data_IF_735991389500
#
_entry.id   IF_735991389500
#
_cell.length_a   1.000
_cell.length_b   1.000
_cell.length_c   1.000
_cell.angle_alpha   90.00
_cell.angle_beta   90.00
_cell.angle_gamma   90.00
#
_symmetry.space_group_name_H-M   'P 1'
#
loop_
_entity.id
_entity.type
_entity.pdbx_description
1 polymer ?
#
# COMPACT_ATOMS: atom_id res chain seq x y z
N UNK A 1 -12.60 20.31 18.19
CA UNK A 1 -13.04 19.30 18.41
C UNK A 1 -12.33 18.45 16.57
N UNK A 2 -11.28 18.18 16.62
CA UNK A 2 -10.94 17.78 15.15
C UNK A 2 -11.70 16.29 14.63
N UNK A 3 -12.58 16.32 13.82
CA UNK A 3 -12.92 14.89 13.38
C UNK A 3 -11.79 14.55 12.59
N UNK A 4 -11.14 13.44 12.84
CA UNK A 4 -10.42 12.93 12.09
C UNK A 4 -10.99 11.99 11.24
N UNK A 5 -11.84 12.45 10.11
CA UNK A 5 -12.54 11.40 8.97
C UNK A 5 -11.34 10.57 8.89
N UNK A 6 -11.59 9.08 9.20
CA UNK A 6 -11.10 8.16 9.14
C UNK A 6 -11.06 8.12 7.44
N UNK A 7 -9.43 7.57 6.97
CA UNK A 7 -9.50 7.34 5.70
C UNK A 7 -10.85 6.26 4.80
N UNK A 8 -11.52 6.63 4.14
CA UNK A 8 -12.62 5.57 3.43
C UNK A 8 -12.14 4.27 2.87
N UNK A 9 -11.31 3.76 3.98
CA UNK A 9 -10.77 2.05 3.43
C UNK A 9 -11.66 1.24 3.85
N UNK A 10 -12.00 0.97 2.46
CA UNK A 10 -13.14 -0.11 2.79
C UNK A 10 -12.68 -1.23 2.74
N UNK A 11 -13.10 -2.15 4.47
CA UNK A 11 -12.63 -2.69 4.86
C UNK A 11 -13.33 -4.25 3.72
N UNK A 12 -12.41 -5.32 2.85
CA UNK A 12 -12.89 -6.31 2.07
C UNK A 12 -12.79 -7.55 3.11
N UNK A 13 -13.24 -8.89 2.64
CA UNK A 13 -12.55 -9.83 2.96
C UNK A 13 -11.67 -10.47 2.11
N UNK A 14 -10.96 -11.18 2.89
CA UNK A 14 -9.78 -11.78 1.85
C UNK A 14 -10.19 -12.62 1.02
N UNK A 15 -9.90 -12.30 -0.15
CA UNK A 15 -10.04 -13.12 -1.44
C UNK A 15 -9.62 -14.65 -1.29
N UNK A 16 -10.84 -15.45 -1.75
CA UNK A 16 -10.66 -17.63 -2.23
C UNK A 16 -8.89 -17.24 -2.83
N UNK A 17 -8.36 -16.61 -3.61
CA UNK A 17 -6.97 -17.10 -4.15
C UNK A 17 -6.15 -16.64 -3.08
N UNK A 18 -6.20 -15.66 -2.12
CA UNK A 18 -5.35 -15.41 -1.35
C UNK A 18 -5.32 -16.64 -0.30
N UNK A 19 -6.70 -16.85 0.78
CA UNK A 19 -6.73 -17.45 1.47
C UNK A 19 -5.77 -18.76 0.65
N UNK A 20 -6.22 -19.05 -0.56
CA UNK A 20 -5.79 -20.82 -0.56
C UNK A 20 -4.21 -20.84 -0.71
N UNK A 21 -3.55 -19.70 -1.72
CA UNK A 21 -2.14 -19.41 -1.59
C UNK A 21 -1.47 -19.05 -0.20
N UNK A 22 -1.76 -18.08 0.72
CA UNK A 22 -1.01 -17.53 1.43
C UNK A 22 -1.46 -18.44 2.92
N UNK A 23 -2.34 -19.03 3.05
CA UNK A 23 -2.86 -19.97 4.07
C UNK A 23 -2.33 -21.62 3.70
N UNK A 24 -2.34 -22.11 2.53
CA UNK A 24 -1.87 -23.37 2.11
C UNK A 24 -0.39 -23.84 3.37
N UNK A 25 -0.15 -25.00 3.74
CA UNK A 25 0.62 -25.61 4.43
C UNK A 25 1.98 -25.45 3.86
N UNK A 26 2.24 -24.99 2.61
CA UNK A 26 3.57 -24.65 1.96
C UNK A 26 4.05 -23.32 2.13
N UNK A 27 3.07 -22.53 2.16
CA UNK A 27 3.21 -21.16 2.35
C UNK A 27 4.10 -21.00 3.82
N UNK A 28 5.08 -19.69 3.91
CA UNK A 28 5.59 -19.82 4.95
C UNK A 28 4.74 -19.37 5.91
N UNK A 29 5.30 -19.71 7.21
CA UNK A 29 4.29 -19.35 8.64
C UNK A 29 4.10 -18.12 8.53
N UNK A 30 4.99 -17.01 8.36
CA UNK A 30 4.42 -15.54 8.77
C UNK A 30 3.37 -15.11 7.53
N UNK A 31 3.19 -15.98 6.48
CA UNK A 31 1.99 -15.26 5.88
C UNK A 31 0.75 -15.56 6.62
N UNK A 32 0.69 -16.56 6.71
CA UNK A 32 -0.69 -16.98 8.01
C UNK A 32 -0.79 -16.21 9.04
N UNK A 33 0.61 -15.59 9.98
CA UNK A 33 0.46 -14.87 10.93
C UNK A 33 -0.05 -13.40 10.34
N UNK A 34 0.25 -13.04 9.42
CA UNK A 34 -0.22 -11.52 8.70
C UNK A 34 -2.00 -12.02 8.39
N UNK A 35 -2.30 -13.12 7.86
CA UNK A 35 -3.76 -13.27 7.43
C UNK A 35 -4.86 -13.46 9.12
N UNK A 36 -4.34 -13.80 9.80
CA UNK A 36 -4.87 -13.30 11.46
C UNK A 36 -4.58 -12.70 12.36
N UNK A 37 -3.76 -11.83 11.61
CA UNK A 37 -3.34 -10.48 12.61
C UNK A 37 -4.70 -9.86 12.69
N UNK A 38 -5.27 -9.82 14.13
CA UNK A 38 -6.46 -8.46 13.89
C UNK A 38 -6.63 -7.28 14.55
N UNK A 39 -4.78 -6.80 14.09
CA UNK A 39 -4.58 -5.28 14.11
C UNK A 39 -4.62 -4.90 12.08
N UNK A 40 -4.50 -5.66 11.60
CA UNK A 40 -4.58 -5.36 10.02
C UNK A 40 -5.90 -6.02 9.74
N UNK A 41 -6.30 -4.76 9.20
CA UNK A 41 -7.78 -4.88 8.24
C UNK A 41 -7.71 -5.56 7.14
N UNK A 42 -8.25 -6.61 6.28
CA UNK A 42 -7.66 -6.40 4.91
C UNK A 42 -9.07 -5.62 4.16
N UNK A 43 -7.92 -5.03 3.12
CA UNK A 43 -8.87 -4.06 2.38
C UNK A 43 -8.59 -4.59 0.56
N UNK A 44 -9.21 -3.92 -0.01
CA UNK A 44 -9.46 -4.38 -1.40
C UNK A 44 -7.78 -3.74 -2.06
N UNK A 45 -7.64 -4.37 -3.25
CA UNK A 45 -6.63 -3.65 -3.87
C UNK A 45 -7.18 -3.17 -5.23
N UNK A 46 -7.40 -2.38 -5.31
CA UNK A 46 -8.68 -1.56 -6.73
C UNK A 46 -7.47 -1.81 -7.91
N UNK A 47 -6.45 -1.47 -7.55
CA UNK A 47 -5.39 -1.47 -9.38
C UNK A 47 -5.46 -2.88 -9.31
N UNK A 48 -5.80 -3.84 -8.66
CA UNK A 48 -5.73 -5.46 -8.89
C UNK A 48 -6.95 -5.81 -9.91
N UNK A 49 -7.93 -5.28 -9.58
CA UNK A 49 -9.08 -5.32 -10.07
C UNK A 49 -9.37 -4.90 -12.01
N UNK A 50 -9.87 -5.43 -13.38
CA UNK A 50 -9.71 -5.07 -13.93
C UNK A 50 -11.40 -3.45 -14.11
N UNK A 51 -11.07 -2.98 -15.35
CA UNK A 51 -11.89 -2.18 -14.87
C UNK A 51 -12.15 -1.60 -16.25
N UNK A 52 -13.31 -0.98 -16.33
CA UNK A 52 -14.23 -0.88 -17.91
C UNK A 52 -13.12 0.52 -18.32
N UNK A 53 -12.60 1.23 -17.84
CA UNK A 53 -11.95 1.74 -18.22
C UNK A 53 -10.42 1.53 -18.52
N UNK A 54 -10.12 1.02 -18.48
CA UNK A 54 -8.83 -0.12 -18.71
C UNK A 54 -7.43 0.58 -18.20
N UNK A 55 -8.00 1.32 -17.09
CA UNK A 55 -7.07 1.97 -15.90
C UNK A 55 -6.04 0.50 -15.22
N UNK A 56 -5.15 0.36 -14.81
CA UNK A 56 -4.59 0.03 -14.41
C UNK A 56 -4.49 -1.58 -14.54
N UNK A 57 -4.83 -2.08 -16.24
CA UNK A 57 -4.50 -2.99 -17.00
C UNK A 57 -3.10 -3.66 -17.01
N UNK A 58 -2.09 -3.07 -16.65
CA UNK A 58 -0.72 -3.33 -16.13
C UNK A 58 -0.85 -4.50 -15.06
N UNK A 59 -1.23 -3.55 -13.77
CA UNK A 59 -1.18 -4.31 -12.35
C UNK A 59 -2.27 -5.71 -12.54
N UNK A 60 -3.78 -5.25 -13.09
CA UNK A 60 -4.82 -6.62 -13.15
C UNK A 60 -4.98 -7.43 -13.90
N UNK A 61 -4.13 -7.34 -15.09
CA UNK A 61 -3.79 -8.64 -16.23
C UNK A 61 -2.80 -8.81 -16.54
N UNK A 62 -1.49 -7.72 -16.86
CA UNK A 62 -0.44 -8.37 -17.17
C UNK A 62 0.05 -8.90 -16.17
N UNK A 63 0.40 -8.25 -14.92
CA UNK A 63 0.83 -8.76 -14.05
C UNK A 63 -0.11 -9.92 -12.92
N UNK A 64 -1.34 -10.02 -13.27
CA UNK A 64 -1.92 -11.12 -12.65
C UNK A 64 -2.39 -12.17 -13.30
N UNK A 65 -0.86 -12.42 -13.59
CA UNK A 65 -1.02 -14.45 -14.02
C UNK A 65 -0.50 -15.47 -13.36
N UNK A 66 -0.20 -16.49 -13.51
CA UNK A 66 -0.34 -17.80 -12.71
C UNK A 66 1.69 -17.56 -13.03
N UNK A 67 2.04 -17.10 -14.26
CA UNK A 67 3.64 -16.88 -13.98
C UNK A 67 4.22 -15.65 -13.48
N UNK A 68 3.25 -14.57 -12.87
CA UNK A 68 3.58 -13.27 -12.84
C UNK A 68 3.57 -13.23 -11.42
N UNK A 69 2.41 -12.38 -10.48
CA UNK A 69 1.95 -12.36 -9.36
C UNK A 69 1.04 -13.12 -9.36
N UNK A 70 1.07 -14.20 -9.00
CA UNK A 70 -0.37 -15.19 -8.62
C UNK A 70 -1.41 -14.91 -7.32
N UNK A 71 -1.07 -14.29 -6.62
CA UNK A 71 -1.57 -13.77 -5.75
C UNK A 71 -1.60 -12.44 -5.29
N UNK A 72 -2.16 -11.68 -4.80
CA UNK A 72 -2.12 -10.25 -4.09
C UNK A 72 -2.73 -10.43 -3.01
N UNK A 73 -2.64 -9.72 -1.63
CA UNK A 73 -3.62 -9.57 -0.78
C UNK A 73 -3.01 -8.40 0.24
N UNK A 74 -4.02 -7.50 0.04
CA UNK A 74 -3.31 -6.03 0.92
C UNK A 74 -4.29 -5.53 2.35
N UNK A 75 -3.48 -5.48 3.48
CA UNK A 75 -3.73 -4.85 4.79
C UNK A 75 -3.81 -3.31 5.00
N UNK A 76 -4.54 -2.80 5.76
CA UNK A 76 -4.44 -1.55 6.13
C UNK A 76 -4.36 -1.49 7.79
N UNK A 77 -3.63 -1.24 8.49
CA UNK A 77 -3.24 -0.95 9.67
C UNK A 77 -3.18 0.81 9.85
N UNK A 78 -3.96 0.63 10.98
CA UNK A 78 -4.90 2.57 11.57
C UNK A 78 -3.54 2.56 12.07
N UNK A 79 -3.18 4.03 12.00
CA UNK A 79 -1.81 4.65 13.44
C UNK A 79 -2.74 4.59 14.26
N UNK A 80 -1.62 3.62 15.43
CA UNK A 80 -2.10 3.85 16.91
C UNK A 80 -1.70 4.94 17.37
N UNK A 81 -2.70 6.26 17.64
CA UNK A 81 -2.77 7.57 18.39
C UNK A 81 -1.16 7.25 19.76
N UNK A 82 -0.56 7.79 19.47
CA UNK A 82 0.82 8.04 19.72
C UNK A 82 0.48 8.84 20.83
N UNK A 83 1.28 8.30 22.69
CA UNK A 83 1.15 9.37 23.01
C UNK A 83 2.07 10.71 23.19
N UNK A 84 1.11 12.04 23.68
CA UNK A 84 1.49 13.29 23.27
C UNK A 84 3.20 13.26 23.28
N UNK A 85 3.87 14.13 22.19
CA UNK A 85 5.14 13.77 22.28
C UNK A 85 5.97 14.63 23.44
N UNK A 86 6.74 14.65 24.04
CA UNK A 86 7.79 15.06 25.15
C UNK A 86 8.25 16.17 24.59
N UNK A 87 8.39 17.70 25.14
CA UNK A 87 8.95 18.42 24.22
C UNK A 87 9.95 18.57 23.92
N UNK A 88 11.48 17.65 23.78
CA UNK A 88 12.56 16.84 23.50
C UNK A 88 13.01 16.60 22.80
N UNK A 89 12.03 16.19 21.14
CA UNK A 89 11.67 15.53 20.22
C UNK A 89 11.12 16.15 19.24
N UNK A 90 12.15 17.58 18.87
CA UNK A 90 12.30 18.78 17.78
C UNK A 90 12.37 17.76 16.25
N UNK A 91 11.12 16.93 15.72
CA UNK A 91 11.98 16.46 14.62
C UNK A 91 11.17 15.31 13.84
N UNK A 92 10.48 14.72 15.03
CA UNK A 92 9.47 13.54 14.76
C UNK A 92 8.18 13.39 14.30
N UNK A 93 7.52 14.43 13.63
CA UNK A 93 5.54 14.53 13.13
C UNK A 93 5.09 12.76 13.24
N UNK A 94 4.34 12.80 14.35
CA UNK A 94 3.08 11.51 13.99
C UNK A 94 2.80 11.63 12.68
N UNK A 95 2.78 10.00 12.80
CA UNK A 95 2.38 9.52 11.03
C UNK A 95 0.75 9.73 10.47
N UNK A 96 1.04 10.21 9.87
CA UNK A 96 -0.53 10.75 8.99
C UNK A 96 -1.45 10.19 8.60
N UNK A 97 -0.79 9.23 7.89
CA UNK A 97 -1.42 7.52 7.10
C UNK A 97 -0.90 6.64 8.19
N UNK A 98 -1.88 5.53 8.03
CA UNK A 98 -1.78 4.34 8.01
C UNK A 98 -0.70 3.52 7.35
N UNK A 99 -0.29 2.80 7.45
CA UNK A 99 1.01 1.69 7.23
C UNK A 99 -0.37 0.44 6.16
N UNK A 100 0.43 0.50 4.70
CA UNK A 100 -0.48 -0.79 4.31
C UNK A 100 0.58 -2.06 4.33
N UNK A 101 0.32 -2.85 4.13
CA UNK A 101 1.05 -4.08 4.63
C UNK A 101 0.30 -4.85 3.39
N UNK A 102 0.91 -5.34 2.46
CA UNK A 102 0.98 -6.45 0.92
C UNK A 102 1.66 -7.53 1.09
N UNK A 103 0.43 -8.74 0.71
CA UNK A 103 1.46 -10.13 0.19
C UNK A 103 1.12 -10.32 -0.94
N UNK A 104 2.02 -10.99 -1.69
CA UNK A 104 2.24 -11.02 -3.05
C UNK A 104 2.62 -12.20 -2.85
N UNK A 105 2.58 -13.47 -4.69
CA UNK A 105 3.25 -14.54 -4.63
C UNK A 105 3.83 -14.50 -5.69
N UNK A 106 5.05 -14.70 -6.07
CA UNK A 106 5.64 -14.44 -7.04
C UNK A 106 6.13 -15.97 -7.22
N UNK A 107 5.22 -16.59 -7.81
CA UNK A 107 5.57 -18.38 -8.01
C UNK A 107 5.92 -18.85 -9.25
N UNK A 108 5.74 -18.25 -10.41
CA UNK A 108 6.59 -18.31 -11.57
C UNK A 108 7.58 -17.40 -12.29
N UNK A 109 8.17 -17.83 -13.46
CA UNK A 109 9.27 -16.95 -14.02
C UNK A 109 9.29 -15.69 -14.49
N UNK A 110 8.15 -15.18 -15.08
CA UNK A 110 7.22 -14.24 -15.89
C UNK A 110 7.39 -12.97 -15.84
N UNK A 111 8.26 -12.50 -14.19
CA UNK A 111 9.30 -11.32 -14.01
C UNK A 111 10.41 -11.43 -13.38
N UNK A 112 10.94 -12.67 -13.45
CA UNK A 112 12.45 -12.65 -13.72
C UNK A 112 13.24 -11.66 -14.31
N UNK A 113 14.00 -10.67 -13.42
CA UNK A 113 15.47 -10.24 -13.94
C UNK A 113 16.70 -11.06 -14.35
N UNK A 114 16.67 -11.93 -13.44
CA UNK A 114 18.07 -12.94 -13.36
C UNK A 114 17.25 -14.16 -12.62
N UNK A 115 17.89 -15.09 -12.74
CA UNK A 115 17.32 -16.59 -12.66
C UNK A 115 16.82 -16.73 -10.86
N UNK A 116 15.41 -16.47 -10.76
CA UNK A 116 14.92 -17.18 -9.83
C UNK A 116 15.14 -15.51 -9.00
N UNK A 117 14.98 -14.36 -9.44
CA UNK A 117 15.38 -13.61 -9.07
C UNK A 117 14.28 -12.11 -10.11
N UNK A 118 13.15 -11.82 -8.79
CA UNK A 118 12.86 -10.72 -9.47
C UNK A 118 13.22 -9.74 -9.86
N UNK A 119 12.64 -9.24 -11.65
CA UNK A 119 13.41 -7.61 -12.24
C UNK A 119 13.00 -6.65 -11.11
N UNK A 120 13.95 -6.09 -10.65
CA UNK A 120 13.97 -4.31 -10.46
C UNK A 120 12.79 -3.62 -10.67
N UNK A 121 12.60 -3.66 -12.14
CA UNK A 121 11.40 -2.86 -12.44
C UNK A 121 10.08 -3.61 -12.14
N UNK A 122 10.20 -4.79 -11.59
CA UNK A 122 9.09 -5.45 -11.02
C UNK A 122 8.73 -4.89 -10.09
N UNK A 123 9.73 -4.61 -8.94
CA UNK A 123 10.07 -4.32 -7.46
C UNK A 123 9.10 -2.88 -7.30
N UNK A 124 10.11 -2.17 -7.93
CA UNK A 124 9.50 -0.58 -8.38
C UNK A 124 8.49 -0.28 -8.22
N UNK A 125 7.96 -1.26 -9.73
CA UNK A 125 6.16 -1.00 -10.02
C UNK A 125 5.60 -1.14 -8.47
N UNK A 126 5.47 -2.35 -8.06
CA UNK A 126 5.08 -2.97 -6.98
C UNK A 126 5.04 -1.67 -6.04
N UNK A 127 6.57 -1.61 -5.61
CA UNK A 127 6.41 -0.19 -4.72
C UNK A 127 5.70 1.15 -4.57
N UNK A 128 5.78 1.38 -5.78
CA UNK A 128 4.83 2.87 -6.50
C UNK A 128 3.29 2.22 -6.64
N UNK A 129 2.95 1.01 -7.19
CA UNK A 129 1.24 0.89 -6.78
C UNK A 129 0.86 0.70 -5.32
N UNK A 130 1.66 0.51 -4.62
CA UNK A 130 1.29 -0.18 -3.02
C UNK A 130 1.69 1.31 -2.72
N UNK A 131 2.30 1.90 -2.60
CA UNK A 131 2.72 3.53 -1.78
C UNK A 131 1.63 4.33 -2.68
N UNK A 132 0.92 4.25 -3.75
CA UNK A 132 0.10 5.15 -4.52
C UNK A 132 -0.90 4.61 -4.22
N UNK A 133 -1.80 3.43 -3.36
CA UNK A 133 -2.94 3.09 -2.89
C UNK A 133 -2.50 3.65 -1.05
N UNK A 134 -1.57 4.24 -0.32
CA UNK A 134 -1.90 4.96 0.73
C UNK A 134 -2.14 6.48 0.69
N UNK A 135 -1.59 6.92 -0.30
CA UNK A 135 -2.45 8.26 -0.71
C UNK A 135 -4.05 8.28 -0.97
N UNK A 136 -4.13 7.68 -1.67
CA UNK A 136 -5.59 7.28 -2.51
C UNK A 136 -6.81 7.16 -1.06
N UNK A 137 -6.06 5.96 -0.26
CA UNK A 137 -6.78 5.44 1.50
C UNK A 137 -6.38 7.14 1.86
N UNK A 138 -5.72 8.24 2.30
CA UNK A 138 -5.43 8.71 3.04
C UNK A 138 -6.57 10.75 2.70
N UNK A 139 -6.75 10.65 1.28
CA UNK A 139 -7.73 11.34 0.93
C UNK A 139 -8.76 11.24 0.59
N UNK A 140 -10.07 10.78 1.21
CA UNK A 140 -11.07 10.12 0.43
C UNK A 140 -11.53 11.95 0.01
N UNK A 141 -12.13 12.02 -1.68
CA UNK A 141 -12.77 13.28 -2.00
C UNK A 141 -13.17 14.35 -1.98
N UNK A 142 -13.50 14.43 -0.49
CA UNK A 142 -14.75 15.76 -0.51
C UNK A 142 -14.51 16.38 0.93
N UNK A 143 -13.15 16.23 1.49
CA UNK A 143 -12.59 16.99 2.49
C UNK A 143 -11.79 18.35 2.31
N UNK A 144 -12.60 20.03 2.68
CA UNK A 144 -12.03 21.03 2.51
C UNK A 144 -11.40 20.93 3.93
N UNK A 145 -10.07 21.16 3.92
CA UNK A 145 -8.82 21.60 4.77
C UNK A 145 -9.35 22.25 5.80
N UNK A 146 -8.67 21.84 7.04
CA UNK A 146 -8.16 22.42 7.62
C UNK A 146 -6.47 22.34 8.28
N UNK A 147 -5.70 22.37 8.22
CA UNK A 147 -4.22 22.02 9.04
C UNK A 147 -3.85 20.91 8.97
N UNK A 148 -2.83 20.32 8.77
CA UNK A 148 -2.26 19.23 9.22
C UNK A 148 -1.02 18.85 8.68
N UNK A 149 -0.79 18.61 9.81
CA UNK A 149 1.49 18.20 9.70
C UNK A 149 2.09 16.44 9.62
N UNK A 150 2.19 16.18 8.49
CA UNK A 150 2.95 14.72 8.50
C UNK A 150 4.36 15.91 8.44
N UNK A 151 5.56 15.36 7.55
CA UNK A 151 6.65 16.14 7.63
C UNK A 151 6.25 16.69 5.91
N UNK A 152 5.45 17.77 6.42
CA UNK A 152 5.10 18.75 5.00
C UNK A 152 5.61 19.42 4.46
N UNK A 153 6.53 19.32 3.27
CA UNK A 153 7.90 20.00 2.74
C UNK A 153 6.63 20.78 1.99
N UNK A 154 5.66 21.46 2.64
CA UNK A 154 4.66 22.65 1.95
C UNK A 154 3.58 21.95 0.90
N UNK A 155 2.46 22.67 1.60
CA UNK A 155 1.10 22.41 0.37
C UNK A 155 0.79 20.96 0.12
N UNK A 156 0.58 20.55 -1.29
CA UNK A 156 -0.20 19.25 -2.08
C UNK A 156 1.24 18.22 -1.89
N UNK A 157 1.66 17.99 -0.87
CA UNK A 157 2.86 17.01 -1.03
C UNK A 157 2.46 15.97 -0.14
N UNK A 158 2.81 14.80 -0.72
CA UNK A 158 2.98 13.57 0.70
C UNK A 158 4.03 12.75 0.32
N UNK A 159 4.91 12.54 1.55
CA UNK A 159 6.07 11.98 1.44
C UNK A 159 5.52 10.35 1.18
N UNK A 160 6.07 9.23 1.36
CA UNK A 160 5.60 7.76 1.45
C UNK A 160 6.98 7.21 1.50
N UNK A 161 7.25 6.11 2.41
CA UNK A 161 8.27 4.95 2.48
C UNK A 161 7.40 3.76 2.36
N UNK A 162 8.13 2.82 1.77
CA UNK A 162 8.21 1.66 1.07
C UNK A 162 8.99 0.76 1.49
N UNK A 163 8.82 -0.70 1.72
CA UNK A 163 9.64 -1.82 2.06
C UNK A 163 9.29 -3.21 1.17
N UNK A 164 10.15 -3.60 0.82
CA UNK A 164 9.79 -5.39 0.18
C UNK A 164 10.72 -6.13 1.00
N UNK A 165 10.13 -6.95 2.16
CA UNK A 165 10.26 -7.92 2.86
C UNK A 165 10.52 -9.48 2.47
N UNK A 166 11.01 -10.34 3.07
CA UNK A 166 10.91 -11.93 3.12
C UNK A 166 9.81 -12.60 4.29
N UNK A 167 9.55 -11.47 4.83
CA UNK A 167 8.78 -11.79 6.10
C UNK A 167 9.60 -12.19 7.50
N UNK A 168 10.58 -12.57 6.87
CA UNK A 168 11.57 -13.17 8.51
C UNK A 168 12.47 -12.14 8.96
N UNK A 169 12.75 -10.67 8.22
CA UNK A 169 13.58 -9.82 8.12
C UNK A 169 14.41 -9.11 7.38
N UNK A 170 14.43 -10.39 6.58
CA UNK A 170 15.68 -9.74 5.38
C UNK A 170 14.86 -8.47 4.28
N UNK A 171 15.39 -7.84 4.08
CA UNK A 171 15.04 -6.51 3.64
C UNK A 171 15.56 -6.86 1.71
N UNK A 172 14.73 -6.49 1.37
CA UNK A 172 15.08 -6.98 -0.39
C UNK A 172 14.89 -5.67 -1.16
N UNK A 173 14.38 -4.24 -0.67
CA UNK A 173 14.14 -2.85 -1.34
C UNK A 173 13.64 -2.39 -0.41
N UNK A 174 14.27 -1.03 -0.62
CA UNK A 174 13.26 -0.19 0.13
C UNK A 174 13.27 1.13 -0.93
N UNK A 175 12.05 2.35 -0.82
CA UNK A 175 11.91 3.33 -2.10
C UNK A 175 11.31 4.28 -0.49
N UNK A 176 11.42 5.75 -1.15
CA UNK A 176 10.98 6.64 -0.74
C UNK A 176 10.47 7.88 -1.72
N UNK A 177 9.17 8.13 -1.93
CA UNK A 177 8.37 8.46 -2.99
C UNK A 177 7.72 9.76 -2.49
N UNK A 178 7.61 10.81 -3.55
CA UNK A 178 6.63 12.24 -2.89
C UNK A 178 5.42 12.08 -3.96
N UNK A 179 4.31 12.10 -3.42
CA UNK A 179 2.94 12.74 -4.29
C UNK A 179 2.53 13.79 -4.12
N UNK A 180 1.99 14.19 -5.08
CA UNK A 180 1.02 15.48 -5.61
C UNK A 180 0.11 15.65 -5.73
N UNK A 181 -0.82 16.04 -4.76
CA UNK A 181 -2.42 16.24 -5.25
C UNK A 181 -2.35 17.16 -6.04
N UNK A 182 -3.73 16.39 -6.87
CA UNK A 182 -3.97 17.17 -8.48
C UNK A 182 -4.93 17.90 -8.27
N UNK A 183 -4.99 19.37 -8.20
CA UNK A 183 -6.46 20.10 -8.31
C UNK A 183 -6.75 20.22 -9.76
N UNK A 184 -7.99 20.43 -9.65
CA UNK A 184 -9.23 20.77 -10.64
C UNK A 184 -9.09 21.88 -11.16
N UNK A 185 -8.73 22.59 -12.40
CA UNK A 185 -8.43 23.43 -12.64
C UNK A 185 -9.84 24.26 -12.98
N UNK A 186 -10.48 25.21 -12.33
CA UNK A 186 -12.15 25.73 -13.43
C UNK A 186 -11.85 25.78 -14.68
N UNK A 187 -12.85 25.28 -15.60
CA UNK A 187 -12.93 25.71 -16.80
C UNK A 187 -13.16 26.69 -16.74
N UNK A 188 -11.83 27.58 -17.97
CA UNK A 188 -11.81 28.91 -18.60
C UNK A 188 -13.05 29.17 -19.61
N UNK A 189 -13.95 29.87 -18.99
CA UNK A 189 -15.29 30.81 -19.78
C UNK A 189 -14.51 31.38 -20.83
#
# INVERSE_FOLDING_TARGET
>A
MVVLERPAIRPEPLSENARTTFGSASAPAWCLRLLHDANLTPVATPSRQPKASSEDSFIAETLATGDTISAWQSFYKVPQPQPRPSPATTGANSPVAGELVSLLALLGRGVNGHTNVAHGGLVATILDDTMGMVEASAYPQHCPLPHMAGEQAGGRKLWLRGTVEDGEGGLFAEAEGLWIEVQEKEPKL
#
